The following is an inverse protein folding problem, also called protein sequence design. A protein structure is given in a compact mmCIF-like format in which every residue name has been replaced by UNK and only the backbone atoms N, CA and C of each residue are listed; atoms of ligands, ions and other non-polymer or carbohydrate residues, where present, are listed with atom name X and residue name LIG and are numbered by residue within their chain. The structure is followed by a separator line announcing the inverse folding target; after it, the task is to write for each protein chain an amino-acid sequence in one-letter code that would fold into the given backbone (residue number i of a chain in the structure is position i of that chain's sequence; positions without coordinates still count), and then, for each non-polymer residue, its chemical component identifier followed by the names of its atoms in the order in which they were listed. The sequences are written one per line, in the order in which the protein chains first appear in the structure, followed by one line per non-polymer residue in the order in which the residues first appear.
data_IF_760309323078
#
_entry.id   IF_760309323078
#
_cell.length_a   1.000
_cell.length_b   1.000
_cell.length_c   1.000
_cell.angle_alpha   90.00
_cell.angle_beta   90.00
_cell.angle_gamma   90.00
#
_symmetry.space_group_name_H-M   'P 1'
#
loop_
_entity.id
_entity.type
_entity.pdbx_description
1 polymer ?
#
# COMPACT_ATOMS: atom_id res chain seq x y z
N UNK A 1 0.46 -6.51 -9.93
CA UNK A 1 0.33 -5.65 -11.00
C UNK A 1 1.55 -5.80 -11.58
N UNK A 2 2.60 -5.72 -10.40
CA UNK A 2 4.02 -5.25 -11.53
C UNK A 2 4.35 -6.70 -11.83
N UNK A 3 4.26 -7.67 -11.44
CA UNK A 3 4.66 -9.00 -12.05
C UNK A 3 6.21 -9.50 -11.23
N UNK A 4 6.54 -9.27 -10.31
CA UNK A 4 7.27 -9.00 -9.18
C UNK A 4 6.53 -8.99 -7.95
N UNK A 5 7.35 -9.60 -6.30
CA UNK A 5 7.37 -9.46 -5.13
C UNK A 5 8.18 -8.39 -4.53
N UNK A 6 9.80 -8.78 -5.12
CA UNK A 6 10.80 -7.58 -5.20
C UNK A 6 10.86 -6.82 -6.31
N UNK A 7 11.38 -6.01 -6.54
CA UNK A 7 12.10 -4.88 -7.65
C UNK A 7 13.23 -5.67 -8.12
N UNK A 8 13.37 -6.40 -9.45
CA UNK A 8 14.68 -6.84 -9.95
C UNK A 8 15.54 -6.77 -9.66
N UNK A 9 15.88 -4.89 -9.39
CA UNK A 9 16.95 -4.01 -8.83
C UNK A 9 17.49 -4.59 -7.32
N UNK A 10 16.45 -5.13 -6.34
CA UNK A 10 16.75 -5.10 -5.17
C UNK A 10 17.54 -6.37 -5.16
N UNK A 11 18.68 -6.33 -4.39
CA UNK A 11 19.65 -7.50 -4.36
C UNK A 11 18.33 -8.66 -3.59
N UNK A 12 18.47 -9.76 -3.69
CA UNK A 12 17.73 -10.77 -3.31
C UNK A 12 18.66 -12.43 -2.54
N UNK A 13 19.73 -11.90 -3.14
CA UNK A 13 20.97 -12.98 -2.63
C UNK A 13 21.63 -12.92 -1.82
N UNK A 14 21.87 -13.92 -0.81
CA UNK A 14 22.77 -14.16 0.62
C UNK A 14 22.09 -14.65 1.39
N UNK A 15 22.97 -15.70 2.44
CA UNK A 15 23.43 -16.17 2.96
C UNK A 15 22.16 -15.32 4.28
N UNK A 16 20.74 -15.60 5.36
CA UNK A 16 20.11 -14.75 6.41
C UNK A 16 20.10 -13.05 6.36
N UNK A 17 19.58 -13.20 5.01
CA UNK A 17 18.83 -11.63 4.86
C UNK A 17 17.81 -11.52 5.69
N UNK A 18 17.75 -10.33 6.65
CA UNK A 18 16.67 -10.05 7.55
C UNK A 18 15.66 -8.80 6.35
N UNK A 19 14.29 -9.09 6.07
CA UNK A 19 13.13 -8.27 5.97
C UNK A 19 12.20 -8.05 6.66
N UNK A 20 11.93 -6.69 6.63
CA UNK A 20 10.65 -6.53 7.05
C UNK A 20 9.83 -5.86 6.01
N UNK A 21 8.31 -6.60 6.54
CA UNK A 21 7.46 -5.97 5.50
C UNK A 21 6.01 -4.68 6.65
N UNK A 22 6.42 -3.24 6.73
CA UNK A 22 5.60 -2.23 7.41
C UNK A 22 4.61 -2.16 7.36
N UNK A 23 3.45 -2.25 8.02
CA UNK A 23 1.97 -2.17 8.02
C UNK A 23 1.46 -3.38 7.07
N UNK A 24 2.09 -4.41 7.70
CA UNK A 24 2.01 -6.05 6.99
C UNK A 24 0.37 -6.35 6.50
N UNK A 25 -0.27 -6.16 7.58
CA UNK A 25 -2.15 -6.62 7.53
C UNK A 25 -1.87 -8.08 7.76
N UNK A 26 -2.07 -8.53 6.88
CA UNK A 26 -2.65 -10.12 6.93
C UNK A 26 -1.05 -10.92 6.86
N UNK A 27 -0.04 -10.30 7.07
CA UNK A 27 1.09 -10.62 6.17
C UNK A 27 1.13 -11.57 5.00
N UNK A 28 0.19 -11.52 4.02
CA UNK A 28 0.31 -12.15 3.01
C UNK A 28 1.32 -11.80 1.77
N UNK A 29 2.11 -10.57 1.97
CA UNK A 29 3.19 -10.51 0.95
C UNK A 29 4.47 -11.14 1.46
N UNK A 30 4.73 -11.33 2.75
CA UNK A 30 5.98 -12.27 3.55
C UNK A 30 5.73 -13.36 3.03
N UNK A 31 4.49 -14.27 3.19
CA UNK A 31 3.83 -15.86 2.43
C UNK A 31 4.29 -15.81 1.00
N UNK A 32 4.17 -14.75 0.02
CA UNK A 32 4.51 -14.60 -1.64
C UNK A 32 5.99 -14.76 -1.57
N UNK A 33 6.48 -13.79 -0.90
CA UNK A 33 8.02 -13.17 -1.17
C UNK A 33 8.84 -14.87 -0.33
N UNK A 34 8.26 -15.00 0.96
CA UNK A 34 9.12 -16.36 1.56
C UNK A 34 9.60 -17.59 0.13
N UNK A 35 8.75 -17.69 -1.01
CA UNK A 35 8.98 -18.93 -1.71
C UNK A 35 10.02 -18.31 -2.64
N UNK A 36 10.58 -16.69 -2.80
CA UNK A 36 11.72 -16.50 -3.72
C UNK A 36 12.75 -16.56 -2.83
N UNK A 37 12.77 -16.48 -2.01
CA UNK A 37 14.01 -16.40 -0.63
C UNK A 37 14.52 -17.58 -0.44
N UNK A 38 15.81 -17.67 -0.09
CA UNK A 38 16.88 -18.56 0.78
C UNK A 38 15.99 -19.02 1.63
N UNK A 39 15.77 -20.51 2.40
CA UNK A 39 14.97 -20.81 3.65
C UNK A 39 15.56 -20.03 4.75
N UNK A 40 17.09 -20.16 4.71
CA UNK A 40 17.85 -19.09 6.20
C UNK A 40 17.20 -17.53 5.95
N UNK A 41 16.68 -17.06 5.04
CA UNK A 41 15.85 -15.53 5.49
C UNK A 41 14.65 -15.48 6.35
N UNK A 42 15.21 -14.06 6.95
CA UNK A 42 14.38 -13.81 8.37
C UNK A 42 13.31 -12.87 8.12
N UNK A 43 12.18 -13.01 7.93
CA UNK A 43 11.14 -11.94 7.39
C UNK A 43 10.07 -11.44 8.73
N UNK A 44 9.82 -10.13 8.90
CA UNK A 44 8.92 -9.80 10.10
C UNK A 44 8.27 -9.05 9.70
N UNK A 45 6.71 -9.10 9.83
CA UNK A 45 6.01 -8.92 9.66
C UNK A 45 5.50 -7.04 10.48
N UNK A 46 5.32 -5.93 10.53
CA UNK A 46 5.11 -5.03 11.50
C UNK A 46 3.65 -4.83 10.68
N UNK A 47 2.76 -4.32 12.10
CA UNK A 47 1.83 -3.79 11.51
C UNK A 47 1.45 -2.67 13.89
N UNK A 48 0.63 -1.80 13.43
CA UNK A 48 0.01 -1.52 14.58
C UNK A 48 -1.20 -2.55 15.44
N UNK A 49 -1.55 -3.76 14.60
CA UNK A 49 -2.92 -4.45 15.25
C UNK A 49 -2.11 -5.63 14.32
N UNK A 50 -2.19 -6.71 14.76
CA UNK A 50 -1.29 -7.92 14.10
C UNK A 50 -2.61 -9.06 14.37
N UNK A 51 -4.12 -8.60 14.55
CA UNK A 51 -5.33 -9.94 14.91
C UNK A 51 -5.53 -10.18 12.93
N UNK A 52 -5.45 -9.27 12.69
CA UNK A 52 -5.23 -9.79 10.97
C UNK A 52 -4.48 -10.59 10.47
N UNK A 53 -2.99 -10.85 11.37
CA UNK A 53 -2.41 -11.66 9.99
C UNK A 53 -2.91 -13.14 10.87
N UNK A 54 -3.00 -14.03 9.88
CA UNK A 54 -2.25 -15.25 10.75
C UNK A 54 -1.83 -15.78 11.75
N UNK A 55 -2.82 -16.67 12.85
CA UNK A 55 -2.92 -17.19 13.89
C UNK A 55 -1.27 -17.51 13.86
N UNK A 56 -0.26 -17.48 14.85
CA UNK A 56 1.33 -17.90 15.04
C UNK A 56 2.12 -19.27 14.73
N UNK A 57 1.00 -20.21 14.99
CA UNK A 57 0.96 -21.93 14.93
C UNK A 57 0.85 -22.12 13.87
N UNK A 58 0.28 -20.69 12.62
CA UNK A 58 0.04 -21.26 11.03
C UNK A 58 1.56 -20.72 10.38
N UNK A 59 2.08 -19.78 11.19
CA UNK A 59 3.40 -19.26 10.19
C UNK A 59 4.15 -20.10 10.11
N UNK A 60 5.13 -20.00 9.19
CA UNK A 60 6.48 -20.68 8.92
C UNK A 60 7.51 -20.16 9.82
N UNK A 61 8.24 -21.18 10.46
CA UNK A 61 9.13 -20.66 11.15
C UNK A 61 10.38 -19.24 10.97
N UNK A 62 10.35 -18.96 10.05
CA UNK A 62 10.95 -18.22 9.38
C UNK A 62 10.11 -16.58 9.60
N UNK A 63 9.43 -16.75 9.66
CA UNK A 63 8.38 -15.33 9.32
C UNK A 63 7.87 -15.41 11.14
N UNK A 64 8.05 -14.06 11.43
CA UNK A 64 7.36 -13.34 12.52
C UNK A 64 6.67 -12.35 12.38
N UNK A 65 5.92 -12.05 13.41
CA UNK A 65 4.91 -10.48 13.79
C UNK A 65 5.28 -9.69 14.63
N UNK A 66 5.37 -8.44 14.65
CA UNK A 66 5.25 -7.41 15.65
C UNK A 66 4.63 -6.57 15.69
N UNK A 67 3.83 -5.99 16.79
CA UNK A 67 3.11 -4.86 16.89
C UNK A 67 4.03 -3.74 16.92
N UNK A 68 4.15 -2.48 15.94
CA UNK A 68 4.86 -1.37 15.83
C UNK A 68 3.76 -0.47 15.21
N UNK A 69 4.09 0.92 15.24
CA UNK A 69 2.97 1.52 15.02
C UNK A 69 4.72 2.93 14.04
N UNK A 70 4.06 3.14 12.86
CA UNK A 70 5.49 3.66 12.16
C UNK A 70 5.44 5.34 12.79
N UNK A 71 3.98 5.52 13.48
CA UNK A 71 4.34 7.11 13.79
C UNK A 71 4.79 7.11 15.20
N UNK A 72 5.04 6.16 15.71
CA UNK A 72 6.20 6.28 16.91
C UNK A 72 7.50 6.49 17.16
N UNK A 73 8.46 6.55 18.14
CA UNK A 73 9.32 6.28 17.62
C UNK A 73 10.36 4.92 17.46
N UNK A 74 11.02 4.74 16.35
CA UNK A 74 11.65 3.23 16.26
C UNK A 74 12.57 3.06 17.18
N UNK A 75 11.98 1.72 17.80
CA UNK A 75 12.26 1.04 18.90
C UNK A 75 14.38 0.54 18.36
N UNK A 76 14.91 0.68 19.66
CA UNK A 76 16.44 0.01 19.58
C UNK A 76 16.89 -0.96 18.76
N UNK A 77 15.84 -1.88 19.01
CA UNK A 77 16.82 -3.16 18.54
C UNK A 77 15.62 -3.26 17.23
N UNK A 78 15.00 -2.34 16.75
CA UNK A 78 15.04 -2.23 15.10
C UNK A 78 15.77 -1.31 13.95
N UNK A 79 16.67 -0.63 15.07
CA UNK A 79 17.48 0.42 14.39
C UNK A 79 18.28 -0.44 13.31
N UNK A 80 18.86 -0.40 12.07
CA UNK A 80 19.16 -0.74 11.51
C UNK A 80 19.42 -2.66 11.57
N UNK A 81 18.36 -3.14 11.52
CA UNK A 81 18.21 -4.44 11.74
C UNK A 81 18.03 -4.97 10.40
N UNK A 82 17.56 -4.28 9.20
CA UNK A 82 16.91 -4.90 8.29
C UNK A 82 17.55 -4.69 7.02
N UNK A 83 18.02 -6.01 5.85
CA UNK A 83 18.43 -5.54 5.01
C UNK A 83 17.60 -4.96 3.32
N UNK A 84 16.48 -5.12 3.91
CA UNK A 84 15.27 -5.04 3.26
C UNK A 84 13.81 -4.13 3.85
N UNK A 85 13.12 -3.37 3.39
CA UNK A 85 12.00 -2.96 3.95
C UNK A 85 11.00 -2.79 3.06
N UNK A 86 9.70 -3.38 3.29
CA UNK A 86 8.92 -3.10 2.55
C UNK A 86 7.63 -2.13 3.00
N UNK A 87 6.91 -1.47 2.12
CA UNK A 87 5.68 -0.96 2.46
C UNK A 87 4.75 -0.62 1.22
N UNK A 88 3.27 -0.71 2.19
CA UNK A 88 2.66 -0.63 0.80
C UNK A 88 1.38 0.32 0.99
N UNK A 89 0.46 0.84 -0.13
CA UNK A 89 -1.23 0.63 0.18
C UNK A 89 -1.29 1.80 2.05
N UNK A 90 -0.11 2.43 1.92
CA UNK A 90 -0.44 3.67 2.57
C UNK A 90 -1.17 5.37 2.76
N UNK A 91 -1.49 5.04 1.73
CA UNK A 91 -2.31 6.59 0.85
C UNK A 91 -3.30 6.50 1.55
N UNK A 92 -4.20 6.07 2.53
CA UNK A 92 -5.27 6.62 3.22
C UNK A 92 -4.59 6.26 5.03
N UNK A 93 -3.42 6.19 4.77
CA UNK A 93 -3.04 6.60 6.36
C UNK A 93 -1.55 7.72 6.85
N UNK A 94 -1.16 7.83 5.67
CA UNK A 94 -0.49 9.09 5.79
C UNK A 94 -1.26 10.49 4.79
N UNK A 95 -1.13 11.18 5.80
CA UNK A 95 -2.05 12.33 4.79
C UNK A 95 -1.93 12.75 3.90
N UNK A 96 -0.39 14.11 4.06
CA UNK A 96 0.19 14.96 3.47
C UNK A 96 1.80 14.92 3.16
N UNK A 97 2.20 14.14 4.31
CA UNK A 97 4.01 14.43 3.61
C UNK A 97 4.16 12.79 4.28
N UNK A 98 5.09 12.05 3.22
CA UNK A 98 5.47 11.01 3.37
C UNK A 98 6.97 10.84 4.04
N UNK A 99 7.93 11.72 4.15
CA UNK A 99 9.13 12.05 4.88
C UNK A 99 9.17 11.74 6.43
N UNK A 100 8.49 11.92 7.06
CA UNK A 100 8.40 11.43 8.48
C UNK A 100 8.48 10.06 8.61
N UNK A 101 7.35 9.44 8.02
CA UNK A 101 7.37 8.12 7.60
C UNK A 101 8.50 7.30 7.14
N UNK A 102 9.01 7.85 6.09
CA UNK A 102 10.51 7.42 5.39
C UNK A 102 11.78 7.70 5.89
N UNK A 103 11.49 8.69 6.57
CA UNK A 103 12.65 8.94 7.86
C UNK A 103 12.65 7.48 8.96
N UNK A 104 11.54 7.22 9.51
CA UNK A 104 11.59 6.01 10.43
C UNK A 104 11.91 4.95 9.59
N UNK A 105 11.26 4.18 7.91
CA UNK A 105 12.02 3.02 7.28
C UNK A 105 13.47 3.41 7.57
N UNK A 106 13.88 4.63 6.87
CA UNK A 106 15.30 4.50 6.18
C UNK A 106 16.17 4.29 7.82
N UNK A 107 15.88 4.16 9.07
CA UNK A 107 16.17 4.34 10.56
C UNK A 107 16.12 2.13 10.47
N UNK A 108 15.04 1.88 9.98
CA UNK A 108 14.85 0.41 9.73
C UNK A 108 16.37 -0.16 9.07
N UNK A 109 16.72 0.45 7.77
CA UNK A 109 17.45 0.08 7.41
C UNK A 109 19.34 -0.30 7.78
N UNK A 110 19.59 -1.17 7.43
CA UNK A 110 21.46 -1.48 7.45
C UNK A 110 21.67 -0.37 6.23
N UNK A 111 22.85 -0.12 6.64
CA UNK A 111 23.78 0.75 5.67
C UNK A 111 23.76 -0.04 4.15
N UNK A 112 23.44 0.55 3.27
CA UNK A 112 23.60 -0.11 2.09
C UNK A 112 22.40 -1.12 1.67
N UNK A 113 20.88 -1.01 2.62
CA UNK A 113 20.03 -1.67 2.25
C UNK A 113 18.89 -1.02 1.72
N UNK A 114 17.74 -1.62 1.51
CA UNK A 114 16.89 -1.34 0.14
C UNK A 114 15.91 -0.94 1.01
N UNK A 115 15.07 -0.18 0.58
CA UNK A 115 13.58 0.51 0.85
C UNK A 115 12.86 0.10 -0.70
N UNK A 116 11.89 -0.59 -1.02
CA UNK A 116 11.12 -0.74 -1.59
C UNK A 116 9.51 -0.30 -0.96
N UNK A 117 8.67 0.56 -1.81
CA UNK A 117 7.47 1.75 -1.49
C UNK A 117 6.61 1.46 -2.51
N UNK A 118 5.56 0.51 -2.23
CA UNK A 118 4.33 0.54 -3.34
C UNK A 118 3.11 1.35 -2.77
N UNK A 119 2.64 2.45 -3.76
CA UNK A 119 1.43 3.32 -3.94
C UNK A 119 0.15 3.18 -4.70
N UNK A 120 -0.96 4.00 -4.22
CA UNK A 120 -1.85 4.14 -5.49
C UNK A 120 -1.48 5.94 -5.20
N UNK A 121 -1.42 6.45 -6.79
CA UNK A 121 -1.59 7.92 -7.43
C UNK A 121 -3.39 8.05 -7.07
N UNK A 122 -3.57 8.54 -5.85
CA UNK A 122 -5.11 8.72 -5.61
C UNK A 122 -5.79 9.70 -6.81
N UNK A 123 -5.35 10.59 -6.97
CA UNK A 123 -5.28 11.95 -8.09
C UNK A 123 -5.64 11.09 -9.37
N UNK A 124 -4.88 10.42 -10.01
CA UNK A 124 -5.11 9.44 -11.42
C UNK A 124 -6.20 8.36 -11.14
N UNK A 125 -7.42 8.59 -10.25
CA UNK A 125 -8.42 8.08 -10.44
C UNK A 125 -9.09 8.62 -11.70
N UNK A 126 -9.79 7.76 -12.61
CA UNK A 126 -10.80 7.61 -13.74
C UNK A 126 -11.75 6.11 -13.66
N UNK A 127 -13.01 6.74 -14.68
CA UNK A 127 -13.43 5.52 -14.53
C UNK A 127 -13.61 4.89 -16.03
N UNK A 128 -12.86 3.55 -16.05
CA UNK A 128 -12.30 2.86 -17.03
C UNK A 128 -14.07 1.93 -17.56
N UNK A 129 -14.22 2.12 -18.59
CA UNK A 129 -15.46 1.39 -19.09
C UNK A 129 -14.92 0.35 -20.32
N UNK A 130 -15.69 -0.90 -20.88
CA UNK A 130 -15.80 -2.04 -21.61
C UNK A 130 -16.60 -1.01 -23.21
N UNK A 131 -16.94 -0.13 -23.09
CA UNK A 131 -17.51 0.32 -24.49
C UNK A 131 -18.13 1.78 -23.56
N UNK A 132 -18.02 3.02 -24.58
CA UNK A 132 -19.08 4.29 -24.22
C UNK A 132 -20.22 4.19 -23.53
N UNK A 133 -20.95 3.16 -23.92
CA UNK A 133 -22.83 3.22 -23.79
C UNK A 133 -22.72 2.54 -22.20
N UNK A 134 -22.01 2.45 -21.10
CA UNK A 134 -21.69 1.89 -20.53
C UNK A 134 -21.60 3.28 -19.24
N UNK A 135 -22.82 3.15 -18.59
CA UNK A 135 -23.46 3.92 -17.29
C UNK A 135 -21.98 4.01 -15.87
N UNK A 136 -22.19 5.71 -15.71
CA UNK A 136 -20.66 5.56 -14.55
C UNK A 136 -20.92 6.63 -13.89
N UNK A 137 -22.89 7.05 -13.49
CA UNK A 137 -22.84 8.14 -12.55
C UNK A 137 -23.12 8.09 -11.53
N UNK A 138 -22.91 6.59 -10.74
CA UNK A 138 -23.08 6.00 -9.45
C UNK A 138 -21.56 6.44 -9.61
N UNK A 139 -20.58 5.48 -9.68
CA UNK A 139 -19.23 5.45 -9.97
C UNK A 139 -18.79 7.09 -9.60
N UNK A 140 -19.23 8.24 -10.44
CA UNK A 140 -18.53 9.54 -10.42
C UNK A 140 -19.39 10.52 -8.82
N UNK A 141 -20.18 9.93 -8.65
CA UNK A 141 -21.14 10.50 -7.75
C UNK A 141 -20.59 9.62 -6.19
N UNK A 142 -20.56 8.59 -6.23
CA UNK A 142 -19.55 8.23 -5.41
C UNK A 142 -18.28 8.24 -4.97
N UNK A 143 -17.49 8.49 -5.70
CA UNK A 143 -16.19 9.22 -5.41
C UNK A 143 -15.99 10.69 -5.19
N UNK A 144 -16.90 11.32 -6.06
CA UNK A 144 -17.19 13.26 -5.41
C UNK A 144 -17.62 13.33 -4.09
N UNK A 145 -19.05 12.11 -3.75
CA UNK A 145 -19.24 12.30 -2.17
C UNK A 145 -18.32 12.02 -1.12
N UNK A 146 -17.51 11.06 -1.78
CA UNK A 146 -16.48 10.25 -0.20
C UNK A 146 -14.54 10.67 -0.69
N UNK A 147 -14.09 10.93 -1.10
CA UNK A 147 -12.58 10.95 -1.68
C UNK A 147 -12.41 12.52 -1.81
N UNK A 148 -12.78 12.57 -3.12
CA UNK A 148 -12.38 13.95 -4.25
C UNK A 148 -12.38 15.16 -3.18
N UNK A 149 -13.49 15.33 -2.33
CA UNK A 149 -13.64 16.42 -1.75
C UNK A 149 -12.86 16.38 -0.33
N UNK A 150 -12.99 15.36 0.26
CA UNK A 150 -11.76 15.12 1.49
C UNK A 150 -10.02 15.32 1.60
N UNK A 151 -9.55 16.56 1.53
CA UNK A 151 -8.03 16.73 1.16
C UNK A 151 -7.03 15.68 1.80
N UNK A 152 -7.78 14.59 3.17
CA UNK A 152 -6.65 14.05 3.92
C UNK A 152 -7.16 12.68 2.81
N UNK A 153 -7.83 12.62 1.46
CA UNK A 153 -7.99 10.97 1.27
C UNK A 153 -7.34 11.55 -0.68
N UNK A 154 -7.20 12.84 -1.28
CA UNK A 154 -7.22 13.29 -2.14
C UNK A 154 -5.70 13.93 -2.19
N UNK A 155 -5.13 13.50 -1.65
CA UNK A 155 -3.69 13.59 -1.89
C UNK A 155 -2.46 13.52 -2.93
N UNK A 156 -1.36 13.98 -3.34
CA UNK A 156 -0.71 13.97 -4.32
C UNK A 156 0.72 13.22 -4.17
N UNK A 157 1.06 12.93 -3.02
CA UNK A 157 2.26 12.82 -2.44
C UNK A 157 2.95 11.33 -3.13
N UNK A 158 1.95 10.34 -3.68
CA UNK A 158 2.42 9.10 -3.96
C UNK A 158 2.71 9.54 -5.48
N UNK A 159 2.89 10.57 -6.22
CA UNK A 159 2.86 11.12 -7.00
C UNK A 159 4.84 11.84 -7.15
N UNK A 160 4.92 12.19 -5.64
CA UNK A 160 5.97 13.03 -5.95
C UNK A 160 7.30 11.97 -4.73
N UNK A 161 6.89 10.68 -4.68
CA UNK A 161 7.51 10.01 -3.79
C UNK A 161 9.22 9.24 -4.30
N UNK A 162 9.36 9.67 -5.47
CA UNK A 162 10.50 9.38 -5.86
C UNK A 162 11.53 10.36 -5.62
N UNK A 163 10.67 11.80 -5.85
CA UNK A 163 11.55 12.83 -5.49
C UNK A 163 12.11 12.87 -4.16
N UNK A 164 10.93 12.58 -3.14
CA UNK A 164 11.00 12.21 -1.53
C UNK A 164 11.89 11.55 -1.33
N UNK A 165 11.94 10.44 -1.77
CA UNK A 165 13.39 9.83 -1.34
C UNK A 165 14.65 10.26 -1.57
N UNK A 166 14.77 10.95 -2.86
CA UNK A 166 15.96 11.67 -3.05
C UNK A 166 16.29 13.08 -2.39
N UNK A 167 15.55 13.74 -2.03
CA UNK A 167 15.46 14.62 -1.18
C UNK A 167 15.91 14.35 0.47
N UNK A 168 15.56 12.85 1.24
CA UNK A 168 15.58 12.56 2.11
C UNK A 168 16.43 11.55 2.43
N UNK A 169 17.54 11.98 0.93
CA UNK A 169 18.75 10.87 0.94
C UNK A 169 19.03 9.46 0.50
N UNK A 170 17.98 9.07 0.43
CA UNK A 170 18.08 7.49 -0.79
C UNK A 170 18.93 7.45 -1.91
N UNK A 171 19.74 6.40 -2.43
CA UNK A 171 20.73 6.75 -3.97
C UNK A 171 19.81 5.31 -4.37
N UNK A 172 20.22 5.83 -5.28
CA UNK A 172 19.62 4.85 -7.12
C UNK A 172 18.14 4.35 -6.72
N UNK A 173 17.85 5.37 -6.49
CA UNK A 173 16.22 5.51 -7.04
C UNK A 173 15.62 5.14 -8.02
N UNK A 174 14.89 4.26 -7.98
CA UNK A 174 13.87 4.09 -8.99
C UNK A 174 12.55 3.77 -9.21
N UNK A 175 11.58 4.61 -9.99
CA UNK A 175 10.47 4.23 -9.90
C UNK A 175 9.20 3.47 -11.08
N UNK A 176 8.94 2.23 -10.78
CA UNK A 176 8.01 1.28 -11.71
C UNK A 176 6.34 1.97 -11.79
N UNK A 177 6.29 2.52 -12.67
CA UNK A 177 4.90 2.98 -13.04
C UNK A 177 4.03 2.15 -13.75
N UNK A 178 2.73 1.94 -13.11
CA UNK A 178 1.67 0.92 -14.14
C UNK A 178 0.37 1.79 -13.89
N UNK A 179 -0.08 1.34 -14.83
CA UNK A 179 -1.44 1.64 -15.05
C UNK A 179 -2.40 0.63 -15.00
N UNK A 180 -3.48 0.95 -13.93
CA UNK A 180 -3.93 0.05 -13.64
C UNK A 180 -5.49 -0.78 -14.76
N UNK A 181 -5.05 -2.10 -15.34
CA UNK A 181 -5.83 -2.58 -16.83
C UNK A 181 -6.02 -4.16 -16.65
N UNK A 182 -6.97 -4.17 -17.66
CA UNK A 182 -7.44 -5.64 -17.27
C UNK A 182 -8.11 -6.29 -16.47
N UNK A 183 -7.82 -7.64 -15.85
CA UNK A 183 -8.40 -8.31 -15.04
C UNK A 183 -7.94 -8.10 -13.55
N UNK A 184 -6.64 -7.82 -13.51
CA UNK A 184 -6.19 -7.05 -12.09
C UNK A 184 -6.79 -5.84 -11.45
N UNK A 185 -7.06 -5.20 -12.67
CA UNK A 185 -7.80 -3.53 -12.29
C UNK A 185 -9.16 -3.89 -11.60
N UNK A 186 -9.98 -5.20 -12.15
CA UNK A 186 -11.29 -5.33 -12.00
C UNK A 186 -11.46 -5.89 -10.56
N UNK A 187 -10.39 -6.51 -10.27
CA UNK A 187 -10.73 -7.31 -9.14
C UNK A 187 -9.72 -6.64 -7.39
N UNK A 188 -9.06 -5.59 -7.99
CA UNK A 188 -8.61 -4.21 -7.09
C UNK A 188 -9.99 -3.19 -7.03
N UNK A 189 -10.76 -3.01 -8.53
CA UNK A 189 -11.89 -2.18 -8.14
C UNK A 189 -12.74 -2.87 -7.63
N UNK A 190 -12.89 -4.09 -7.19
CA UNK A 190 -13.84 -4.63 -6.85
C UNK A 190 -13.34 -4.35 -4.97
N UNK A 191 -12.36 -4.26 -4.52
CA UNK A 191 -11.53 -4.27 -3.20
C UNK A 191 -12.17 -3.15 -2.96
N UNK A 192 -12.33 -1.74 -4.04
CA UNK A 192 -12.45 -0.41 -3.32
C UNK A 192 -13.75 0.00 -2.80
N UNK A 193 -14.73 -1.22 -3.07
CA UNK A 193 -16.40 -1.10 -2.53
C UNK A 193 -16.56 -1.39 -1.20
N UNK A 194 -15.75 -1.98 -0.30
CA UNK A 194 -14.76 -2.65 0.90
C UNK A 194 -14.28 -0.88 1.51
N UNK A 195 -13.68 -0.82 0.93
CA UNK A 195 -13.62 1.36 1.51
C UNK A 195 -14.48 2.16 1.83
N UNK A 196 -15.55 2.13 0.92
CA UNK A 196 -16.46 2.69 0.71
C UNK A 196 -17.50 2.26 1.86
N UNK A 197 -17.68 1.01 1.96
CA UNK A 197 -18.45 0.42 2.99
C UNK A 197 -17.66 0.67 4.40
N UNK A 198 -16.69 0.87 4.39
CA UNK A 198 -15.89 1.12 5.84
C UNK A 198 -16.32 2.72 6.17
N UNK A 199 -16.42 3.11 4.90
CA UNK A 199 -16.60 4.97 5.06
C UNK A 199 -18.34 5.07 5.93
N UNK A 200 -19.13 4.47 5.37
CA UNK A 200 -20.38 4.72 5.30
C UNK A 200 -20.31 3.69 6.94
N UNK A 201 -19.72 2.99 7.43
CA UNK A 201 -20.09 2.18 8.88
C UNK A 201 -19.44 3.59 9.52
N UNK A 202 -18.43 3.52 9.51
CA UNK A 202 -17.46 4.29 10.45
C UNK A 202 -18.83 6.00 10.48
N UNK A 203 -19.39 6.78 9.74
CA UNK A 203 -19.86 7.33 9.47
C UNK A 203 -21.86 7.27 10.51
N UNK A 204 -22.02 5.98 10.17
CA UNK A 204 -23.26 5.71 10.50
C UNK A 204 -24.08 6.56 12.00
N UNK A 205 -22.56 6.53 12.83
CA UNK A 205 -23.27 6.89 13.96
C UNK A 205 -23.45 8.64 14.14
N UNK A 206 -22.72 9.19 13.37
CA UNK A 206 -22.78 10.92 13.55
C UNK A 206 -23.13 11.17 11.96
N UNK A 207 -23.66 10.60 10.88
CA UNK A 207 -24.18 11.58 9.79
C UNK A 207 -24.93 9.89 9.27
N UNK A 208 -25.86 9.14 9.71
CA UNK A 208 -26.06 8.45 9.26
C UNK A 208 -27.23 8.34 8.10
N UNK A 209 -27.70 9.40 7.68
CA UNK A 209 -28.57 9.99 6.33
C UNK A 209 -27.29 9.69 5.03
N UNK A 210 -26.09 10.24 5.46
CA UNK A 210 -24.59 10.06 4.43
C UNK A 210 -24.48 8.40 4.13
N UNK A 211 -24.43 7.82 5.43
CA UNK A 211 -23.67 6.69 5.72
C UNK A 211 -24.91 5.81 5.00
N UNK A 212 -26.10 6.08 4.82
CA UNK A 212 -26.74 5.34 3.72
C UNK A 212 -27.44 5.44 2.41
N UNK A 213 -26.64 7.06 2.26
CA UNK A 213 -26.68 7.35 0.23
C UNK A 213 -25.80 6.87 0.23
N UNK A 214 -24.18 6.63 0.77
CA UNK A 214 -23.27 5.76 0.75
C UNK A 214 -23.59 4.50 0.23
N UNK A 215 -23.82 3.78 1.20
CA UNK A 215 -24.26 2.65 0.71
C UNK A 215 -24.90 2.21 -0.57
N UNK A 216 -26.02 3.05 -0.43
CA UNK A 216 -26.91 2.97 -2.32
C UNK A 216 -26.20 3.57 -3.06
N UNK A 217 -25.21 3.97 -3.21
CA UNK A 217 -24.43 4.40 -4.14
C UNK A 217 -23.31 3.36 -4.23
N UNK A 218 -23.05 2.37 -3.40
CA UNK A 218 -22.15 1.69 -3.55
C UNK A 218 -22.84 0.27 -4.40
N UNK A 219 -24.19 0.34 -3.54
CA UNK A 219 -24.47 -0.60 -4.45
C UNK A 219 -25.14 -0.31 -6.27
N UNK A 220 -25.38 0.86 -6.37
CA UNK A 220 -25.70 0.92 -7.70
C UNK A 220 -24.74 1.32 -8.40
N UNK A 221 -22.79 1.54 -8.19
CA UNK A 221 -21.82 1.68 -8.86
C UNK A 221 -21.23 0.00 -8.67
N UNK A 222 -21.68 -1.43 -8.07
CA UNK A 222 -21.83 -2.34 -8.70
C UNK A 222 -22.52 -3.15 -9.49
N UNK A 223 -23.72 -2.41 -9.84
CA UNK A 223 -24.62 -2.31 -11.10
C UNK A 223 -23.73 -2.15 -12.07
N UNK A 224 -23.18 -0.72 -12.23
CA UNK A 224 -22.21 -0.35 -13.66
C UNK A 224 -21.47 -1.30 -13.61
N UNK A 225 -20.40 -1.73 -12.58
CA UNK A 225 -19.85 -2.31 -12.49
C UNK A 225 -19.71 -3.49 -13.08
N UNK A 226 -20.98 -4.62 -13.16
CA UNK A 226 -21.60 -5.82 -13.62
C UNK A 226 -21.84 -5.39 -15.03
N UNK A 227 -21.76 -4.02 -15.66
CA UNK A 227 -22.11 -3.74 -17.12
C UNK A 227 -20.46 -3.40 -17.51
N UNK A 228 -19.51 -3.29 -16.95
CA UNK A 228 -18.39 -3.28 -17.41
C UNK A 228 -17.68 -1.94 -17.08
N UNK A 229 -18.15 -0.78 -16.07
CA UNK A 229 -17.57 0.08 -15.50
C UNK A 229 -16.24 -0.04 -14.54
N UNK A 230 -15.47 0.52 -14.55
CA UNK A 230 -14.48 -0.08 -13.05
C UNK A 230 -13.66 1.49 -12.48
N UNK A 231 -13.43 1.42 -11.63
CA UNK A 231 -12.37 3.02 -11.08
C UNK A 231 -11.10 2.14 -11.70
N UNK A 232 -10.15 2.80 -12.30
CA UNK A 232 -8.70 2.71 -12.64
C UNK A 232 -8.54 3.82 -11.80
N UNK A 233 -6.58 3.27 -11.68
CA UNK A 233 -5.57 4.42 -10.75
C UNK A 233 -4.18 4.07 -11.44
N UNK A 234 -3.45 4.81 -11.18
CA UNK A 234 -1.86 4.65 -12.17
C UNK A 234 -0.83 4.45 -10.22
N UNK A 235 -0.65 3.00 -10.36
CA UNK A 235 0.23 2.95 -8.58
C UNK A 235 1.85 3.32 -9.25
N UNK A 236 2.58 3.41 -8.70
CA UNK A 236 4.07 3.18 -8.45
C UNK A 236 4.77 2.26 -7.42
N UNK A 237 5.44 2.00 -7.59
CA UNK A 237 6.27 1.32 -7.08
C UNK A 237 7.78 2.25 -7.23
N UNK A 238 8.23 1.98 -5.59
CA UNK A 238 9.68 3.31 -5.87
C UNK A 238 10.38 1.94 -4.67
N UNK A 239 12.29 2.26 -5.25
CA UNK A 239 12.98 1.59 -4.57
C UNK A 239 13.89 2.65 -4.21
N UNK A 240 14.06 2.95 -3.00
CA UNK A 240 15.77 3.47 -2.71
C UNK A 240 16.49 2.82 -2.13
N UNK A 241 18.37 3.27 -2.25
CA UNK A 241 18.82 2.41 -1.21
C UNK A 241 19.31 3.37 0.01
N UNK A 242 19.21 2.76 1.21
CA UNK A 242 20.34 4.09 2.04
C UNK A 242 21.87 3.94 1.72
N UNK A 243 22.74 4.70 1.93
CA UNK A 243 23.98 4.94 1.93
C UNK A 243 24.71 4.16 2.70
N UNK A 244 25.80 3.60 2.14
CA UNK A 244 27.02 2.94 3.54
C UNK A 244 27.25 3.80 4.00
N UNK A 245 27.33 4.86 4.06
CA UNK A 245 28.28 6.28 5.35
C UNK A 245 27.86 6.68 5.45
N UNK A 246 26.31 6.80 6.70
CA UNK A 246 25.28 7.71 7.10
C UNK A 246 25.66 7.90 8.30
#
# INVERSE_FOLDING_TARGET
MFGYNLHPSVPREGPSLKIADVGTGTGVWLLDLRQELDPTAELVGIDVDISQAAPKQWLPENISLREWSVFTDVPDDLVEMFDIVNLRLFSFVIENDPAPVLRKLTRLLKPGGHLQWSETDVRSCRIDTSSPDVPTDALTELWEQTVQNDPRLYHSWARDLPQVLKTEGLINVLADWRRQEGHAGMMLHWCTFAMFEMFAAKMQSTNPKKAADIMSLVQASAVETRRGAMYAFDRVLVVGQKPENC
#
